data_IF_818049791422
#
_entry.id   IF_818049791422
#
_cell.length_a   1.000
_cell.length_b   1.000
_cell.length_c   1.000
_cell.angle_alpha   90.00
_cell.angle_beta   90.00
_cell.angle_gamma   90.00
#
_symmetry.space_group_name_H-M   'P 1'
#
loop_
_entity.id
_entity.type
_entity.pdbx_description
1 polymer ?
#
# COMPACT_ATOMS: atom_id res chain seq x y z
N UNK A 1 -19.34 8.56 -8.39
CA UNK A 1 -19.98 7.17 -8.85
C UNK A 1 -19.28 5.93 -8.79
N UNK A 2 -17.65 5.83 -8.95
CA UNK A 2 -16.96 4.89 -9.00
C UNK A 2 -16.96 3.99 -7.67
N UNK A 3 -17.99 4.85 -6.25
CA UNK A 3 -18.23 3.92 -5.01
C UNK A 3 -19.28 2.85 -5.29
N UNK A 4 -20.44 3.59 -5.90
CA UNK A 4 -21.39 3.01 -6.45
C UNK A 4 -21.11 1.63 -7.14
N UNK A 5 -20.41 1.34 -7.96
CA UNK A 5 -19.99 0.09 -8.94
C UNK A 5 -18.91 -0.90 -8.33
N UNK A 6 -18.55 -0.44 -7.15
CA UNK A 6 -17.48 -1.29 -6.76
C UNK A 6 -18.35 -2.80 -5.97
N UNK A 7 -19.24 -2.46 -5.30
CA UNK A 7 -20.23 -4.08 -4.45
C UNK A 7 -20.34 -4.70 -5.32
N UNK A 8 -21.23 -4.27 -6.71
CA UNK A 8 -21.48 -5.33 -7.68
C UNK A 8 -20.37 -5.80 -8.45
N UNK A 9 -19.77 -5.23 -8.80
CA UNK A 9 -18.51 -5.78 -9.40
C UNK A 9 -17.81 -6.53 -8.23
N UNK A 10 -17.79 -6.41 -6.83
CA UNK A 10 -16.93 -7.71 -6.10
C UNK A 10 -17.73 -8.42 -6.49
N UNK A 11 -19.19 -8.66 -6.27
CA UNK A 11 -19.80 -9.40 -6.12
C UNK A 11 -20.17 -10.62 -7.24
N UNK A 12 -19.96 -9.60 -8.59
CA UNK A 12 -19.79 -10.63 -10.25
C UNK A 12 -18.72 -11.33 -9.93
N UNK A 13 -17.70 -10.75 -9.09
CA UNK A 13 -16.57 -11.39 -8.88
C UNK A 13 -16.07 -13.00 -8.38
N UNK A 14 -17.02 -13.07 -7.36
CA UNK A 14 -17.43 -13.76 -6.82
C UNK A 14 -18.51 -15.02 -7.30
N UNK A 15 -18.80 -14.42 -8.21
CA UNK A 15 -20.42 -15.38 -9.24
C UNK A 15 -19.47 -16.27 -10.43
N UNK A 16 -18.29 -15.30 -10.68
CA UNK A 16 -17.93 -15.46 -11.67
C UNK A 16 -16.60 -16.39 -11.58
N UNK A 17 -16.06 -16.47 -10.26
CA UNK A 17 -15.09 -17.45 -9.44
C UNK A 17 -15.80 -18.68 -8.97
N UNK A 18 -17.56 -18.71 -8.35
CA UNK A 18 -17.85 -19.94 -7.78
C UNK A 18 -18.25 -20.54 -9.42
N UNK A 19 -18.62 -19.61 -10.81
CA UNK A 19 -19.13 -20.95 -11.74
C UNK A 19 -17.61 -21.42 -12.24
N UNK A 20 -16.32 -20.37 -12.24
CA UNK A 20 -15.30 -21.18 -12.92
C UNK A 20 -14.30 -21.97 -11.72
N UNK A 21 -14.95 -22.21 -10.64
CA UNK A 21 -13.70 -23.61 -10.07
C UNK A 21 -14.52 -24.93 -10.23
N UNK A 22 -15.86 -25.06 -10.45
CA UNK A 22 -16.19 -26.36 -11.04
C UNK A 22 -15.43 -26.85 -12.62
N UNK A 23 -16.03 -25.53 -13.52
CA UNK A 23 -15.16 -25.64 -14.69
C UNK A 23 -13.57 -26.03 -14.57
N UNK A 24 -12.72 -25.25 -13.92
CA UNK A 24 -11.28 -25.33 -13.45
C UNK A 24 -11.27 -26.76 -13.65
N UNK A 25 -11.95 -27.56 -12.65
CA UNK A 25 -11.83 -28.82 -11.85
C UNK A 25 -12.43 -29.85 -13.47
N UNK A 26 -13.38 -29.36 -13.70
CA UNK A 26 -13.47 -30.11 -15.16
C UNK A 26 -12.75 -30.56 -16.12
N UNK A 27 -12.24 -29.38 -16.59
CA UNK A 27 -10.53 -29.02 -17.40
C UNK A 27 -9.44 -29.56 -16.93
N UNK A 28 -9.24 -29.35 -15.72
CA UNK A 28 -7.74 -30.22 -15.12
C UNK A 28 -7.89 -31.61 -15.35
N UNK A 29 -9.10 -32.36 -15.00
CA UNK A 29 -9.52 -33.45 -14.97
C UNK A 29 -9.31 -34.10 -16.36
N UNK A 30 -9.94 -33.48 -17.19
CA UNK A 30 -9.71 -33.74 -18.66
C UNK A 30 -8.96 -33.92 -19.62
N UNK A 31 -7.76 -33.16 -19.22
CA UNK A 31 -6.58 -32.23 -19.53
C UNK A 31 -5.48 -33.30 -19.42
N UNK A 32 -5.61 -33.82 -17.59
CA UNK A 32 -4.76 -34.80 -17.30
C UNK A 32 -4.86 -36.17 -17.73
N UNK A 33 -6.14 -36.34 -18.24
CA UNK A 33 -6.89 -37.80 -18.82
C UNK A 33 -6.46 -38.08 -20.58
N UNK A 34 -5.30 -37.15 -20.60
CA UNK A 34 -5.41 -37.16 -22.00
C UNK A 34 -5.30 -38.55 -23.08
N UNK A 35 -6.19 -38.72 -23.83
CA UNK A 35 -6.11 -40.25 -24.48
C UNK A 35 -4.72 -40.90 -25.18
N UNK A 36 -3.89 -40.10 -25.63
CA UNK A 36 -2.49 -40.38 -26.01
C UNK A 36 -2.21 -41.47 -24.77
N UNK A 37 -2.31 -42.61 -25.03
CA UNK A 37 -1.14 -43.73 -24.12
C UNK A 37 -0.03 -43.58 -23.59
N UNK A 38 1.05 -42.93 -24.48
CA UNK A 38 2.13 -42.07 -24.12
C UNK A 38 2.19 -40.66 -23.81
N UNK A 39 1.57 -40.47 -23.63
CA UNK A 39 1.86 -38.41 -22.94
C UNK A 39 0.72 -38.41 -21.97
N UNK A 40 1.23 -39.54 -20.43
CA UNK A 40 0.35 -39.10 -19.05
C UNK A 40 1.32 -37.47 -18.79
N UNK A 41 0.33 -36.56 -18.49
CA UNK A 41 1.13 -35.08 -18.35
C UNK A 41 0.78 -35.07 -16.69
N UNK A 42 1.71 -34.85 -15.74
CA UNK A 42 1.78 -34.81 -14.51
C UNK A 42 1.09 -33.43 -14.06
N UNK A 43 0.88 -32.40 -14.76
CA UNK A 43 0.69 -30.78 -14.39
C UNK A 43 0.07 -30.11 -15.83
N UNK A 44 -0.69 -29.35 -15.42
CA UNK A 44 -1.43 -28.33 -17.28
C UNK A 44 -1.46 -27.08 -16.38
N UNK A 45 -1.84 -26.49 -17.66
CA UNK A 45 -1.66 -24.84 -17.21
C UNK A 45 -2.91 -24.45 -16.44
N UNK A 46 -3.75 -25.34 -16.91
CA UNK A 46 -5.05 -25.40 -15.99
C UNK A 46 -5.33 -25.43 -14.32
N UNK A 47 -4.00 -25.97 -13.81
CA UNK A 47 -3.79 -26.31 -12.38
C UNK A 47 -3.35 -25.10 -11.97
N UNK A 48 -2.59 -23.89 -12.38
CA UNK A 48 -2.31 -22.69 -12.09
C UNK A 48 -3.40 -21.86 -12.05
N UNK A 49 -4.19 -21.88 -12.71
CA UNK A 49 -6.06 -20.97 -12.33
C UNK A 49 -6.37 -20.53 -11.03
N UNK A 50 -6.52 -21.67 -10.46
CA UNK A 50 -6.94 -21.54 -8.98
C UNK A 50 -5.79 -20.45 -8.27
N UNK A 51 -4.96 -20.00 -8.99
CA UNK A 51 -4.07 -19.03 -7.77
C UNK A 51 -4.90 -17.66 -7.96
N UNK A 52 -4.94 -17.40 -9.40
CA UNK A 52 -5.58 -15.98 -9.57
C UNK A 52 -7.13 -15.83 -9.19
N UNK A 53 -7.81 -16.74 -8.77
CA UNK A 53 -9.03 -16.86 -8.61
C UNK A 53 -9.01 -17.05 -7.34
N UNK A 54 -8.34 -17.74 -6.57
CA UNK A 54 -8.03 -17.48 -5.16
C UNK A 54 -7.67 -16.33 -4.44
N UNK A 55 -6.94 -15.87 -4.94
CA UNK A 55 -6.69 -14.27 -5.04
C UNK A 55 -7.58 -13.24 -5.38
N UNK A 56 -8.25 -13.36 -6.18
CA UNK A 56 -9.18 -12.45 -6.26
C UNK A 56 -10.52 -12.84 -5.43
N UNK A 57 -11.20 -14.16 -5.40
CA UNK A 57 -11.84 -14.18 -4.45
C UNK A 57 -11.89 -13.77 -2.79
N UNK A 58 -10.47 -13.79 -2.50
CA UNK A 58 -10.11 -13.13 -0.98
C UNK A 58 -10.33 -11.69 -1.10
N UNK A 59 -9.36 -11.08 -2.30
CA UNK A 59 -9.44 -9.52 -2.77
C UNK A 59 -10.93 -9.45 -2.52
N UNK A 60 -11.61 -9.81 -2.99
CA UNK A 60 -13.32 -9.65 -3.25
C UNK A 60 -13.99 -9.54 -2.04
N UNK A 61 -13.70 -10.38 -1.64
CA UNK A 61 -14.79 -10.48 0.41
C UNK A 61 -14.17 -9.34 0.96
N UNK A 62 -13.28 -9.75 1.02
CA UNK A 62 -11.82 -8.74 1.94
C UNK A 62 -12.66 -7.14 1.59
N UNK A 63 -12.54 -6.76 0.51
CA UNK A 63 -12.90 -5.16 -0.21
C UNK A 63 -14.63 -5.22 0.96
N UNK A 64 -15.51 -6.32 0.47
CA UNK A 64 -16.50 -6.09 1.40
C UNK A 64 -16.69 -6.39 2.38
N UNK A 65 -16.17 -6.85 2.90
CA UNK A 65 -16.11 -7.00 4.72
C UNK A 65 -15.68 -5.89 4.81
N UNK A 66 -14.84 -4.72 4.15
CA UNK A 66 -14.24 -3.75 4.47
C UNK A 66 -14.79 -2.47 4.50
N UNK A 67 -15.42 -2.38 3.35
CA UNK A 67 -17.25 -1.45 3.24
C UNK A 67 -17.94 -1.92 3.84
N UNK A 68 -18.13 -2.84 4.37
CA UNK A 68 -19.66 -2.84 5.53
C UNK A 68 -19.17 -2.94 6.72
N UNK A 69 -17.87 -2.89 7.07
CA UNK A 69 -17.59 -1.99 8.65
C UNK A 69 -16.92 -0.54 8.16
N UNK A 70 -16.54 -0.23 7.56
CA UNK A 70 -15.84 1.35 7.47
C UNK A 70 -16.60 2.11 6.69
N UNK A 71 -17.32 1.55 5.73
CA UNK A 71 -18.53 2.82 5.15
C UNK A 71 -17.83 3.20 4.21
N UNK A 72 -16.48 2.84 3.61
CA UNK A 72 -15.51 3.01 2.89
C UNK A 72 -14.26 2.15 2.02
N UNK A 73 -14.24 2.19 0.25
CA UNK A 73 -13.87 1.56 -0.49
C UNK A 73 -12.18 1.51 0.00
N UNK A 74 -11.51 0.35 -0.21
CA UNK A 74 -10.14 0.13 0.63
C UNK A 74 -9.27 0.66 -0.32
N UNK A 75 -8.40 1.47 0.59
CA UNK A 75 -6.98 2.28 0.23
C UNK A 75 -6.32 1.53 -1.03
N UNK A 76 -5.42 2.50 -1.26
CA UNK A 76 -4.56 1.89 -2.50
C UNK A 76 -3.68 1.05 -2.51
N UNK A 77 -3.05 0.35 -1.47
CA UNK A 77 -2.82 -0.88 -1.39
C UNK A 77 -3.26 -1.83 -1.88
N UNK A 78 -4.43 -2.16 -1.57
CA UNK A 78 -5.45 -2.75 -2.00
C UNK A 78 -5.42 -3.14 -3.51
N UNK A 79 -5.21 -2.15 -4.23
CA UNK A 79 -5.16 -1.73 -5.77
C UNK A 79 -4.18 -3.12 -6.21
N UNK A 80 -3.17 -2.58 -5.43
CA UNK A 80 -1.66 -3.30 -5.69
C UNK A 80 -2.43 -5.26 -5.88
N UNK A 81 -2.84 -5.59 -5.02
CA UNK A 81 -3.77 -7.18 -4.81
C UNK A 81 -4.44 -7.09 -6.41
N UNK A 82 -5.23 -6.09 -6.86
CA UNK A 82 -5.92 -6.47 -8.13
C UNK A 82 -4.93 -5.86 -9.29
N UNK A 83 -3.91 -5.43 -9.52
CA UNK A 83 -2.82 -5.67 -10.41
C UNK A 83 -2.21 -6.64 -10.19
N UNK A 84 -1.61 -7.32 -9.40
CA UNK A 84 -1.18 -8.82 -9.51
C UNK A 84 -1.99 -9.60 -9.68
N UNK A 85 -3.50 -9.82 -9.34
CA UNK A 85 -4.10 -10.60 -9.97
C UNK A 85 -4.60 -10.63 -11.39
N UNK A 86 -4.27 -9.82 -12.04
CA UNK A 86 -4.88 -9.26 -13.26
C UNK A 86 -3.10 -9.90 -14.36
N UNK A 87 -2.42 -9.78 -13.46
CA UNK A 87 -0.62 -10.25 -14.07
C UNK A 87 -0.68 -11.74 -13.86
N UNK A 88 -1.73 -12.65 -13.27
CA UNK A 88 -1.23 -13.88 -12.91
C UNK A 88 -2.32 -14.50 -13.91
N UNK A 89 -3.29 -13.48 -14.09
CA UNK A 89 -4.75 -14.04 -15.11
C UNK A 89 -3.80 -14.09 -16.65
N UNK A 90 -2.73 -12.92 -16.72
CA UNK A 90 -2.49 -13.18 -18.23
C UNK A 90 -1.39 -14.26 -18.27
N UNK A 91 -0.44 -14.40 -17.02
CA UNK A 91 0.31 -15.24 -17.33
C UNK A 91 -0.23 -16.90 -17.04
N UNK A 92 -1.57 -17.13 -16.96
CA UNK A 92 -1.92 -18.30 -17.33
C UNK A 92 -2.92 -18.72 -18.02
N UNK A 93 -3.71 -17.70 -17.84
CA UNK A 93 -4.46 -17.24 -19.75
C UNK A 93 -3.46 -17.68 -21.13
N UNK A 94 -2.25 -17.01 -21.37
CA UNK A 94 -1.91 -17.26 -22.49
C UNK A 94 -1.49 -18.66 -22.63
N UNK A 95 -0.88 -19.25 -21.31
CA UNK A 95 -0.19 -20.72 -21.81
C UNK A 95 -1.33 -21.54 -21.76
N UNK A 96 -2.49 -21.33 -21.29
CA UNK A 96 -3.90 -22.13 -21.34
C UNK A 96 -4.40 -21.98 -23.03
N UNK A 97 -4.12 -20.61 -23.96
CA UNK A 97 -4.77 -20.70 -25.29
C UNK A 97 -3.86 -21.18 -26.17
N UNK A 98 -2.73 -20.93 -25.30
CA UNK A 98 -1.35 -21.10 -26.98
C UNK A 98 -0.87 -22.19 -26.85
N UNK A 99 -0.85 -23.49 -25.75
CA UNK A 99 -0.18 -25.10 -25.38
C UNK A 99 -1.50 -25.43 -25.10
N UNK A 100 -2.53 -25.76 -24.45
CA UNK A 100 -3.36 -26.58 -23.56
C UNK A 100 -4.41 -26.65 -25.25
N UNK A 101 -5.33 -25.14 -25.52
CA UNK A 101 -6.34 -25.35 -26.90
C UNK A 101 -5.52 -26.06 -27.71
N UNK A 102 -4.06 -25.79 -27.95
CA UNK A 102 -3.52 -26.49 -29.24
C UNK A 102 -3.28 -28.03 -29.25
N UNK A 103 -2.83 -28.32 -27.87
CA UNK A 103 -2.41 -29.60 -27.59
C UNK A 103 -3.45 -30.39 -28.00
N UNK A 104 -4.83 -30.06 -27.27
CA UNK A 104 -5.80 -30.80 -27.01
C UNK A 104 -6.90 -31.32 -28.50
N UNK A 105 -6.36 -30.23 -29.39
CA UNK A 105 -6.68 -30.63 -31.17
C UNK A 105 -8.17 -31.23 -31.31
N UNK A 106 -9.15 -31.48 -30.30
CA UNK A 106 -10.08 -31.80 -30.73
C UNK A 106 -11.21 -30.78 -30.37
N UNK A 107 -12.44 -30.33 -31.12
CA UNK A 107 -13.31 -29.13 -31.16
C UNK A 107 -13.99 -29.27 -29.76
N UNK A 108 -14.08 -30.14 -29.28
CA UNK A 108 -14.65 -29.98 -28.10
C UNK A 108 -14.00 -29.37 -26.48
N UNK A 109 -13.17 -29.40 -26.82
CA UNK A 109 -12.27 -28.86 -25.85
C UNK A 109 -11.72 -27.08 -25.66
N UNK A 110 -11.59 -26.96 -27.40
CA UNK A 110 -11.76 -25.53 -27.21
C UNK A 110 -13.05 -24.79 -26.69
N UNK A 111 -14.14 -25.64 -26.78
CA UNK A 111 -15.33 -25.10 -26.10
C UNK A 111 -15.15 -24.86 -24.50
N UNK A 112 -14.71 -25.58 -24.07
CA UNK A 112 -14.68 -26.42 -22.51
C UNK A 112 -13.39 -25.27 -22.04
N UNK A 113 -12.65 -24.85 -22.92
CA UNK A 113 -11.61 -23.87 -22.31
C UNK A 113 -12.21 -22.29 -22.40
N UNK A 114 -13.01 -22.56 -23.44
CA UNK A 114 -13.63 -21.10 -24.00
C UNK A 114 -14.87 -20.90 -22.63
N UNK A 115 -15.56 -21.84 -21.62
CA UNK A 115 -16.36 -21.97 -20.71
C UNK A 115 -15.36 -21.59 -19.34
N UNK A 116 -14.50 -22.22 -19.03
CA UNK A 116 -13.60 -22.26 -18.39
C UNK A 116 -13.09 -20.77 -18.01
N UNK A 117 -12.40 -20.36 -19.20
CA UNK A 117 -11.48 -18.95 -19.24
C UNK A 117 -12.37 -17.95 -19.31
N UNK A 118 -13.96 -18.34 -19.89
CA UNK A 118 -14.52 -17.05 -19.91
C UNK A 118 -14.78 -16.04 -18.60
N UNK A 119 -15.15 -16.90 -17.46
CA UNK A 119 -15.10 -16.11 -15.80
C UNK A 119 -14.03 -15.84 -15.10
N UNK A 120 -12.84 -16.18 -15.92
CA UNK A 120 -11.60 -15.83 -15.26
C UNK A 120 -11.28 -14.41 -16.38
N UNK A 121 -11.58 -14.43 -17.25
CA UNK A 121 -11.89 -13.26 -18.25
C UNK A 121 -12.27 -11.92 -17.70
N UNK A 122 -13.59 -12.46 -17.02
CA UNK A 122 -14.36 -10.97 -16.75
C UNK A 122 -13.20 -10.66 -15.12
N UNK A 123 -13.30 -11.37 -14.65
CA UNK A 123 -12.26 -11.12 -12.90
C UNK A 123 -11.25 -10.65 -13.33
N UNK A 124 -10.62 -10.81 -14.64
CA UNK A 124 -9.26 -10.33 -15.13
C UNK A 124 -9.77 -8.54 -15.14
N UNK A 125 -10.67 -8.61 -16.08
CA UNK A 125 -10.78 -7.01 -16.87
C UNK A 125 -11.31 -6.66 -14.88
N UNK A 126 -12.30 -6.77 -14.35
CA UNK A 126 -13.10 -6.08 -13.15
C UNK A 126 -11.84 -6.07 -11.95
N UNK A 127 -10.65 -6.96 -12.11
CA UNK A 127 -9.53 -6.16 -11.26
C UNK A 127 -8.42 -5.52 -11.94
N UNK A 128 -8.35 -5.15 -13.28
CA UNK A 128 -7.79 -4.33 -13.99
C UNK A 128 -8.38 -3.11 -13.89
N UNK A 129 -9.70 -3.09 -13.93
CA UNK A 129 -10.53 -1.56 -13.91
C UNK A 129 -10.16 -1.27 -12.52
N UNK A 130 -9.95 -1.93 -11.25
CA UNK A 130 -9.70 -1.29 -10.32
C UNK A 130 -8.29 -0.97 -10.03
N UNK A 131 -7.78 -1.27 -10.55
CA UNK A 131 -6.04 -1.19 -10.62
C UNK A 131 -5.90 0.00 -11.49
N UNK A 132 -6.46 0.51 -12.93
CA UNK A 132 -6.69 1.29 -13.45
C UNK A 132 -6.99 2.81 -12.92
N UNK A 133 -8.41 2.27 -12.14
CA UNK A 133 -8.84 3.52 -11.68
C UNK A 133 -8.24 4.09 -10.11
N UNK A 134 -7.16 3.21 -9.57
CA UNK A 134 -6.18 3.60 -8.84
C UNK A 134 -4.64 3.85 -8.94
N UNK A 135 -4.61 4.00 -9.97
CA UNK A 135 -3.36 3.55 -10.42
C UNK A 135 -2.47 4.95 -10.77
N UNK A 136 -3.20 6.30 -10.30
CA UNK A 136 -2.86 7.49 -9.77
C UNK A 136 -2.06 7.70 -8.59
N UNK A 137 -3.09 7.06 -7.80
CA UNK A 137 -2.75 7.11 -6.40
C UNK A 137 -1.99 6.37 -5.93
N UNK A 138 -1.81 4.84 -6.59
CA UNK A 138 -0.67 4.10 -6.72
C UNK A 138 0.43 4.59 -6.85
N UNK A 139 0.73 5.46 -7.89
CA UNK A 139 2.14 6.16 -8.57
C UNK A 139 2.53 6.92 -8.02
N UNK A 140 1.17 7.78 -7.18
CA UNK A 140 1.77 9.41 -6.11
C UNK A 140 2.14 8.27 -4.59
N UNK A 141 1.81 6.99 -4.52
CA UNK A 141 2.39 6.34 -3.36
C UNK A 141 3.82 5.93 -3.72
N UNK A 142 4.18 5.28 -4.61
CA UNK A 142 5.45 5.27 -5.04
C UNK A 142 6.40 6.39 -5.47
N UNK A 143 5.68 7.55 -5.73
CA UNK A 143 6.77 8.46 -5.75
C UNK A 143 6.67 9.59 -4.12
N UNK A 144 5.92 9.40 -3.62
CA UNK A 144 5.78 9.74 -2.27
C UNK A 144 7.50 9.90 -1.44
N UNK A 145 7.92 10.80 -1.25
CA UNK A 145 9.51 10.83 -0.31
C UNK A 145 9.08 10.18 0.79
N UNK A 146 10.24 9.30 1.19
CA UNK A 146 9.63 8.40 2.64
C UNK A 146 10.14 9.84 3.50
N UNK A 147 8.96 9.19 4.25
CA UNK A 147 8.77 10.17 5.11
C UNK A 147 9.19 9.40 6.44
N UNK A 148 10.60 9.23 7.24
CA UNK A 148 10.57 9.14 8.82
C UNK A 148 10.17 9.85 9.60
N UNK A 149 9.66 9.23 10.97
CA UNK A 149 9.52 9.42 12.10
C UNK A 149 10.82 9.36 12.85
N UNK A 150 11.40 10.19 13.54
CA UNK A 150 12.51 10.47 14.51
C UNK A 150 11.79 9.63 15.79
N UNK A 151 12.76 8.46 15.85
CA UNK A 151 11.94 7.87 17.42
C UNK A 151 11.87 8.58 18.64
N UNK A 152 12.68 9.53 19.05
CA UNK A 152 12.96 10.40 20.19
C UNK A 152 12.04 11.79 19.87
N UNK A 153 11.54 12.50 18.87
CA UNK A 153 10.96 13.51 18.63
C UNK A 153 9.71 13.41 18.37
N UNK A 154 9.23 12.22 17.63
CA UNK A 154 8.07 11.98 16.64
C UNK A 154 7.99 13.21 15.52
N UNK A 155 9.09 13.87 15.10
CA UNK A 155 9.49 14.59 13.99
C UNK A 155 9.33 14.10 12.64
N UNK A 156 8.81 13.98 11.66
CA UNK A 156 8.28 13.28 10.69
C UNK A 156 9.30 13.90 9.37
N UNK A 157 10.33 13.32 9.25
CA UNK A 157 11.44 14.35 8.36
C UNK A 157 11.46 13.57 6.95
N UNK A 158 11.50 13.99 5.67
CA UNK A 158 11.89 13.22 4.08
C UNK A 158 12.99 12.55 3.54
N UNK A 159 13.19 11.91 3.73
CA UNK A 159 14.73 11.81 2.58
C UNK A 159 14.78 11.62 1.66
N UNK A 160 15.07 12.43 0.89
CA UNK A 160 15.62 12.92 -0.77
C UNK A 160 16.48 13.82 -0.90
N UNK A 161 16.89 14.37 -1.56
CA UNK A 161 17.58 15.16 -2.38
C UNK A 161 17.36 16.73 -2.18
N UNK A 162 17.52 17.27 -0.57
CA UNK A 162 16.92 18.54 -0.68
C UNK A 162 16.59 19.62 -1.98
N UNK A 163 15.36 19.44 -2.62
CA UNK A 163 15.07 20.88 -3.62
C UNK A 163 15.19 21.97 -2.42
N UNK A 164 16.30 22.71 -2.97
CA UNK A 164 16.63 24.02 -2.31
C UNK A 164 16.01 24.56 -3.06
N UNK A 165 14.31 24.71 -2.20
CA UNK A 165 13.42 26.14 -2.29
C UNK A 165 13.93 27.27 -2.14
N UNK A 166 14.83 27.89 -3.23
CA UNK A 166 14.93 29.54 -3.33
C UNK A 166 13.46 29.65 -2.55
N UNK A 167 13.22 30.48 -1.63
CA UNK A 167 11.98 31.01 -1.94
C UNK A 167 12.77 32.87 -1.84
N UNK A 168 12.74 32.95 -3.35
CA UNK A 168 12.84 34.24 -3.03
C UNK A 168 11.39 35.24 -3.11
N UNK A 169 11.83 35.49 -1.86
CA UNK A 169 10.85 36.27 -1.13
C UNK A 169 11.23 36.70 0.01
N UNK A 170 12.10 38.57 -0.86
CA UNK A 170 12.44 39.69 0.02
C UNK A 170 11.59 39.83 1.54
N UNK A 171 12.33 40.01 2.50
CA UNK A 171 11.60 39.23 3.58
C UNK A 171 12.53 38.99 4.69
N UNK A 172 13.93 39.88 4.81
CA UNK A 172 14.61 40.20 5.97
C UNK A 172 14.85 38.66 7.23
N UNK A 173 15.21 37.49 7.10
CA UNK A 173 15.32 36.69 7.58
C UNK A 173 17.22 36.44 7.75
N UNK A 174 17.75 36.31 9.06
CA UNK A 174 19.00 36.49 9.20
C UNK A 174 19.43 34.55 9.04
N UNK A 175 20.09 34.17 7.69
CA UNK A 175 20.68 32.86 7.70
C UNK A 175 21.72 32.87 8.44
N UNK A 176 21.62 31.52 9.78
CA UNK A 176 22.57 31.50 10.76
C UNK A 176 23.84 30.82 9.87
N UNK A 177 23.84 30.09 8.23
CA UNK A 177 24.06 29.31 7.60
C UNK A 177 25.45 30.31 6.60
N UNK A 178 25.65 31.56 6.17
CA UNK A 178 26.31 32.46 5.56
C UNK A 178 27.42 33.05 6.60
N UNK A 179 28.51 32.55 6.10
CA UNK A 179 29.60 32.63 6.94
C UNK A 179 30.57 33.69 6.43
N UNK A 180 30.28 34.27 5.33
CA UNK A 180 30.83 35.06 4.28
C UNK A 180 30.35 36.68 5.03
N UNK A 181 29.92 37.21 5.68
CA UNK A 181 29.32 38.27 5.67
C UNK A 181 29.57 38.72 6.96
N UNK A 182 30.48 38.46 7.96
CA UNK A 182 31.18 38.53 9.20
C UNK A 182 32.81 38.68 9.08
N UNK A 183 33.40 38.80 8.05
CA UNK A 183 35.10 39.02 8.05
C UNK A 183 34.82 40.55 7.64
N UNK A 184 34.30 41.23 7.05
CA UNK A 184 34.37 42.55 6.75
C UNK A 184 34.05 43.96 7.59
N UNK A 185 33.47 43.68 9.02
CA UNK A 185 33.19 44.57 9.77
C UNK A 185 33.95 44.33 11.41
N UNK A 186 34.86 44.08 10.76
CA UNK A 186 36.11 44.05 12.35
C UNK A 186 37.07 45.84 12.03
N UNK A 187 37.10 46.16 10.83
CA UNK A 187 37.72 47.40 11.12
C UNK A 187 37.79 48.64 11.65
N UNK A 188 36.06 48.92 11.84
CA UNK A 188 35.55 50.08 12.70
C UNK A 188 34.79 49.93 13.95
N UNK A 189 35.10 48.83 14.78
CA UNK A 189 34.54 48.76 16.53
C UNK A 189 35.51 49.84 17.14
N UNK A 190 34.44 50.99 17.72
CA UNK A 190 34.77 51.64 18.38
C UNK A 190 35.04 51.49 19.63
N UNK A 191 36.11 52.26 20.13
CA UNK A 191 36.00 51.64 21.84
C UNK A 191 34.92 51.79 22.88
N UNK A 192 34.02 51.25 23.29
CA UNK A 192 33.39 51.23 24.04
C UNK A 192 33.88 51.24 25.36
N UNK A 193 34.12 52.15 26.56
CA UNK A 193 34.83 52.59 27.80
C UNK A 193 34.11 51.67 28.85
N UNK A 194 33.79 50.79 29.50
CA UNK A 194 33.63 50.00 30.33
C UNK A 194 33.61 50.72 32.02
N UNK A 195 32.82 52.09 32.18
CA UNK A 195 32.42 52.60 33.51
C UNK A 195 31.28 52.54 34.23
N UNK A 196 31.10 51.17 34.69
CA UNK A 196 30.16 51.23 36.28
C UNK A 196 30.15 49.80 36.27
N UNK A 197 30.60 49.47 37.42
CA UNK A 197 31.19 48.02 38.34
C UNK A 197 29.36 48.03 39.12
N UNK A 198 29.10 46.70 39.46
CA UNK A 198 29.39 46.04 40.60
C UNK A 198 29.05 44.61 40.58
N UNK A 199 29.78 43.89 41.05
CA UNK A 199 29.67 42.04 41.39
C UNK A 199 29.37 41.71 42.32
N UNK A 200 28.25 40.43 42.44
CA UNK A 200 28.25 39.02 43.06
C UNK A 200 27.56 38.93 44.44
N UNK A 201 27.05 37.98 44.29
CA UNK A 201 26.34 36.96 45.83
C UNK A 201 24.73 37.10 45.65
N UNK A 202 23.92 35.93 46.29
CA UNK A 202 24.19 34.78 46.09
C UNK A 202 23.17 33.88 46.71
N UNK A 203 22.71 32.50 47.00
CA UNK A 203 21.37 31.55 47.87
C UNK A 203 20.78 30.68 46.80
N UNK A 204 20.56 29.58 46.72
CA UNK A 204 20.62 28.22 47.67
C UNK A 204 19.57 27.51 47.26
N UNK A 205 19.89 26.31 46.60
CA UNK A 205 19.70 24.72 46.90
C UNK A 205 20.32 24.04 47.97
N UNK A 206 19.60 22.94 48.43
CA UNK A 206 18.82 21.93 48.25
C UNK A 206 17.97 21.87 49.63
N UNK A 207 17.12 20.60 49.52
CA UNK A 207 16.95 19.45 49.89
C UNK A 207 15.38 18.77 49.79
N UNK A 208 15.52 17.19 49.81
CA UNK A 208 14.41 15.99 49.83
C UNK A 208 14.16 15.95 51.45
N UNK A 209 13.44 15.88 51.65
CA UNK A 209 13.22 14.60 52.47
C UNK A 209 11.57 13.94 52.62
N UNK A 210 11.51 12.97 52.35
CA UNK A 210 10.04 11.46 52.29
C UNK A 210 10.00 10.76 54.09
N UNK A 211 8.99 10.81 54.19
CA UNK A 211 8.56 9.74 55.00
C UNK A 211 6.92 10.34 55.08
N UNK A 212 5.55 9.70 55.33
CA UNK A 212 4.77 8.66 56.49
C UNK A 212 3.61 9.29 56.29
N UNK A 213 2.95 7.90 55.82
CA UNK A 213 1.61 7.10 56.21
C UNK A 213 0.29 8.22 56.54
N UNK A 214 -1.01 7.69 56.25
CA UNK A 214 -2.37 7.54 57.13
C UNK A 214 -3.20 7.14 56.06
N UNK A 215 -4.02 5.72 55.94
CA UNK A 215 -4.99 5.46 55.58
C UNK A 215 -6.09 6.17 56.29
N UNK A 216 -6.90 6.58 55.24
CA UNK A 216 -8.38 7.36 55.77
C UNK A 216 -9.56 6.76 54.43
N UNK A 217 -10.57 6.47 54.52
CA UNK A 217 -11.58 5.84 53.79
C UNK A 217 -12.85 6.79 53.91
N UNK A 218 -13.68 6.86 52.48
CA UNK A 218 -15.14 7.27 52.13
C UNK A 218 -15.22 8.72 52.06
N UNK A 219 -15.66 9.25 50.83
CA UNK A 219 -17.45 9.24 50.50
C UNK A 219 -18.02 10.00 51.66
N UNK A 220 -18.52 11.12 50.90
CA UNK A 220 -19.73 11.69 50.34
C UNK A 220 -19.74 12.54 49.81
N UNK A 221 -20.59 12.98 48.62
CA UNK A 221 -21.63 13.97 48.46
C UNK A 221 -21.56 15.73 48.76
N UNK A 222 -21.72 16.60 47.77
CA UNK A 222 -21.93 17.67 47.44
C UNK A 222 -21.18 18.72 47.70
#
# INVERSE_FOLDING_TARGET
>A
MAMAQERPLRILTLLTSALALPLLIATTVISLESPYWYSHRDVTAFCFGYIPLAMTAVASTVSMVHQRRRGTVPGPRFSILDGLACIMYFAILIPIWAVEVGDLGAPGYGLLAGYTTSPMIVNMFVHSYFFAYNARSIWSSFAAPQVHECPNCHNNFTVGVPQIKETSKSGERYSLLRGEDYLDTDADAEHYIDTSARPSEEQLRPECDDKGEGEGKSIIDV
#
